data_IF_289116109130
#
_entry.id   IF_289116109130
#
_cell.length_a   1.000
_cell.length_b   1.000
_cell.length_c   1.000
_cell.angle_alpha   90.00
_cell.angle_beta   90.00
_cell.angle_gamma   90.00
#
_symmetry.space_group_name_H-M   'P 1'
#
loop_
_entity.id
_entity.type
_entity.pdbx_description
1 polymer ?
#
# COMPACT_ATOMS: atom_id res chain seq x y z
N UNK A 1 1.94 0.62 -17.79
CA UNK A 1 1.37 -0.43 -17.07
C UNK A 1 0.94 -1.75 -17.18
N UNK A 2 0.46 -2.15 -18.43
CA UNK A 2 -0.21 -3.45 -18.97
C UNK A 2 0.36 -4.46 -18.97
N UNK A 3 1.61 -4.18 -19.31
CA UNK A 3 2.70 -5.09 -19.27
C UNK A 3 3.38 -5.26 -18.00
N UNK A 4 3.26 -4.27 -16.96
CA UNK A 4 3.78 -4.73 -15.64
C UNK A 4 2.18 -5.32 -14.95
N UNK A 5 1.17 -5.09 -14.98
CA UNK A 5 0.10 -6.13 -14.23
C UNK A 5 0.04 -7.22 -14.96
N UNK A 6 0.60 -7.67 -15.74
CA UNK A 6 0.69 -8.90 -16.86
C UNK A 6 1.91 -9.91 -15.87
N UNK A 7 3.08 -8.90 -16.12
CA UNK A 7 4.41 -9.63 -14.54
C UNK A 7 3.74 -9.53 -13.46
N UNK A 8 2.84 -8.65 -12.74
CA UNK A 8 3.05 -8.66 -11.41
C UNK A 8 1.93 -10.10 -11.71
N UNK A 9 1.10 -10.26 -12.26
CA UNK A 9 -0.09 -11.34 -12.22
C UNK A 9 0.92 -12.91 -12.45
N UNK A 10 1.25 -12.65 -13.38
CA UNK A 10 2.46 -13.93 -13.83
C UNK A 10 3.22 -14.47 -12.79
N UNK A 11 3.75 -13.50 -11.98
CA UNK A 11 4.89 -13.88 -11.03
C UNK A 11 4.20 -14.02 -9.40
N UNK A 12 2.91 -13.25 -9.11
CA UNK A 12 2.04 -13.70 -8.00
C UNK A 12 0.98 -15.42 -8.47
N UNK A 13 0.79 -15.43 -9.61
CA UNK A 13 0.23 -16.84 -9.66
C UNK A 13 1.37 -17.89 -9.64
N UNK A 14 2.69 -17.92 -10.29
CA UNK A 14 3.64 -18.96 -10.01
C UNK A 14 4.32 -18.94 -8.44
N UNK A 15 3.70 -18.03 -8.04
CA UNK A 15 4.62 -17.81 -6.34
C UNK A 15 3.20 -18.70 -5.84
N UNK A 16 1.98 -18.56 -6.47
CA UNK A 16 0.52 -19.34 -5.44
C UNK A 16 0.82 -20.62 -5.73
N UNK A 17 1.13 -21.08 -7.57
CA UNK A 17 1.04 -22.52 -7.65
C UNK A 17 2.09 -22.98 -7.13
N UNK A 18 3.31 -22.57 -6.81
CA UNK A 18 4.46 -23.36 -5.96
C UNK A 18 4.02 -23.36 -4.77
N UNK A 19 3.36 -22.54 -3.63
CA UNK A 19 3.06 -22.87 -2.73
C UNK A 19 1.78 -23.58 -2.10
N UNK A 20 0.75 -23.43 -3.48
CA UNK A 20 -0.27 -24.82 -3.53
C UNK A 20 0.32 -26.22 -3.40
N UNK A 21 1.50 -26.38 -4.33
CA UNK A 21 2.17 -27.68 -5.05
C UNK A 21 3.18 -28.32 -3.69
N UNK A 22 3.80 -27.34 -3.02
CA UNK A 22 4.34 -27.58 -1.92
C UNK A 22 3.19 -27.78 -0.43
N UNK A 23 2.11 -27.32 -0.59
CA UNK A 23 1.31 -27.77 0.70
C UNK A 23 1.77 -29.00 1.67
N UNK A 24 1.64 -28.80 2.71
CA UNK A 24 1.81 -29.95 3.51
C UNK A 24 0.23 -30.67 3.29
N UNK A 25 -0.84 -29.93 3.48
CA UNK A 25 -1.67 -31.04 3.56
C UNK A 25 -2.46 -30.44 1.83
N UNK A 26 -2.57 -31.82 1.21
CA UNK A 26 -2.88 -31.21 -0.30
C UNK A 26 -4.65 -31.22 -0.44
N UNK A 27 -5.28 -30.09 -1.29
CA UNK A 27 -6.69 -30.02 -1.31
C UNK A 27 -7.40 -31.47 -1.44
N UNK A 28 -8.02 -31.72 -0.27
CA UNK A 28 -9.02 -32.42 -0.56
C UNK A 28 -10.47 -32.78 -1.83
N UNK A 29 -10.93 -31.09 -1.61
CA UNK A 29 -11.92 -30.94 -2.64
C UNK A 29 -11.80 -29.95 -3.73
N UNK A 30 -12.23 -29.31 -4.81
CA UNK A 30 -12.69 -28.34 -4.99
C UNK A 30 -12.62 -27.15 -4.38
N UNK A 31 -13.57 -27.39 -3.39
CA UNK A 31 -13.90 -25.95 -2.50
C UNK A 31 -12.93 -25.24 -1.63
N UNK A 32 -12.33 -26.73 -1.31
CA UNK A 32 -10.52 -26.17 -0.41
C UNK A 32 -9.51 -26.16 -1.66
N UNK A 33 -9.52 -26.43 -2.61
CA UNK A 33 -8.62 -26.20 -3.35
C UNK A 33 -8.92 -24.34 -3.61
N UNK A 34 -10.17 -23.60 -3.87
CA UNK A 34 -10.36 -22.24 -4.51
C UNK A 34 -10.28 -21.36 -3.22
N UNK A 35 -10.71 -22.00 -1.99
CA UNK A 35 -10.15 -21.60 -0.42
C UNK A 35 -8.61 -21.25 -0.18
N UNK A 36 -7.94 -22.56 -0.27
CA UNK A 36 -5.83 -22.17 -0.49
C UNK A 36 -5.76 -21.05 -1.68
N UNK A 37 -6.54 -21.30 -2.48
CA UNK A 37 -6.25 -20.48 -3.58
C UNK A 37 -6.45 -18.50 -3.37
N UNK A 38 -7.40 -18.41 -2.21
CA UNK A 38 -7.97 -17.09 -2.39
C UNK A 38 -7.38 -16.12 -2.01
N UNK A 39 -6.29 -16.13 -0.59
CA UNK A 39 -5.47 -15.48 -0.12
C UNK A 39 -4.37 -14.76 -1.37
N UNK A 40 -3.81 -15.61 -2.31
CA UNK A 40 -3.19 -15.29 -3.15
C UNK A 40 -3.98 -14.54 -4.64
N UNK A 41 -4.93 -14.74 -4.84
CA UNK A 41 -5.53 -14.18 -5.61
C UNK A 41 -6.16 -12.78 -5.41
N UNK A 42 -6.50 -12.77 -3.88
CA UNK A 42 -6.66 -11.49 -3.41
C UNK A 42 -5.48 -10.50 -3.67
N UNK A 43 -4.02 -11.16 -3.01
CA UNK A 43 -3.46 -10.41 -2.87
C UNK A 43 -2.56 -9.85 -4.52
N UNK A 44 -2.94 -10.51 -5.69
CA UNK A 44 -2.56 -10.52 -7.31
C UNK A 44 -3.75 -9.59 -7.21
N UNK A 45 -4.85 -9.47 -6.68
CA UNK A 45 -5.80 -8.24 -7.63
C UNK A 45 -6.11 -6.98 -7.30
N UNK A 46 -5.10 -6.92 -5.69
CA UNK A 46 -5.75 -6.02 -4.35
C UNK A 46 -4.89 -4.63 -5.31
N UNK A 47 -3.75 -4.48 -6.16
CA UNK A 47 -3.25 -3.20 -6.77
C UNK A 47 -3.78 -3.37 -7.54
N UNK A 48 -4.33 -4.28 -8.44
CA UNK A 48 -5.07 -4.22 -10.02
C UNK A 48 -6.11 -3.31 -9.53
N UNK A 49 -6.88 -4.06 -8.61
CA UNK A 49 -8.37 -2.66 -8.27
C UNK A 49 -7.95 -1.27 -8.03
N UNK A 50 -7.08 -1.24 -6.98
CA UNK A 50 -6.34 0.23 -6.35
C UNK A 50 -5.97 0.89 -7.79
N UNK A 51 -5.37 0.15 -8.56
CA UNK A 51 -4.86 1.00 -10.08
C UNK A 51 -5.80 1.41 -11.15
N UNK A 52 -7.44 0.47 -11.14
CA UNK A 52 -8.41 0.67 -12.25
C UNK A 52 -9.35 2.01 -11.42
N UNK A 53 -9.36 1.36 -9.58
CA UNK A 53 -10.34 2.61 -9.35
C UNK A 53 -9.91 3.81 -9.22
N UNK A 54 -8.43 3.84 -8.90
CA UNK A 54 -7.92 5.48 -8.95
C UNK A 54 -7.79 6.39 -10.33
N UNK A 55 -7.62 4.87 -11.26
CA UNK A 55 -7.53 5.45 -12.76
C UNK A 55 -8.84 5.88 -13.64
N UNK A 56 -9.81 5.18 -12.80
CA UNK A 56 -11.27 5.25 -13.40
C UNK A 56 -11.75 6.56 -13.12
N UNK A 57 -11.54 6.82 -11.81
CA UNK A 57 -12.15 7.72 -10.79
C UNK A 57 -11.54 9.50 -11.56
N UNK A 58 -10.50 9.51 -11.41
CA UNK A 58 -9.70 10.60 -11.53
C UNK A 58 -8.87 10.83 -13.45
N UNK A 59 -9.19 10.46 -14.66
CA UNK A 59 -8.82 10.71 -15.96
C UNK A 59 -8.23 11.53 -16.27
N UNK A 60 -6.48 11.46 -17.07
CA UNK A 60 -6.15 12.28 -17.40
C UNK A 60 -6.39 13.93 -17.98
N UNK A 61 -5.83 14.85 -17.74
CA UNK A 61 -6.37 16.08 -18.19
C UNK A 61 -7.21 16.46 -17.54
N UNK A 62 -8.08 15.99 -16.81
CA UNK A 62 -9.38 16.67 -16.31
C UNK A 62 -8.92 17.39 -15.12
N UNK A 63 -9.32 18.95 -15.15
CA UNK A 63 -9.45 20.22 -13.90
C UNK A 63 -9.98 19.41 -12.33
N UNK A 64 -9.20 18.92 -11.57
CA UNK A 64 -9.93 18.18 -10.48
C UNK A 64 -9.52 19.78 -9.30
N UNK A 65 -11.05 20.13 -8.80
CA UNK A 65 -11.21 20.78 -7.58
C UNK A 65 -10.14 20.37 -6.51
N UNK A 66 -9.71 21.54 -5.83
CA UNK A 66 -9.18 21.98 -4.51
C UNK A 66 -9.86 21.28 -4.08
N UNK A 67 -9.65 20.48 -2.53
CA UNK A 67 -10.76 20.22 -1.65
C UNK A 67 -11.13 20.89 -0.71
N UNK A 68 -12.50 20.87 -0.20
CA UNK A 68 -12.70 22.31 0.30
C UNK A 68 -11.93 22.83 2.19
N UNK A 69 -11.66 21.73 2.62
CA UNK A 69 -10.96 21.81 4.21
C UNK A 69 -9.02 22.06 3.57
N UNK A 70 -8.46 22.69 4.09
CA UNK A 70 -7.00 23.33 3.75
C UNK A 70 -6.14 22.68 4.65
N UNK A 71 -5.45 21.69 5.18
CA UNK A 71 -4.88 20.99 5.96
C UNK A 71 -3.75 21.96 6.46
N UNK A 72 -2.67 22.67 5.57
CA UNK A 72 -1.69 23.52 5.70
C UNK A 72 -1.75 24.82 5.16
N UNK A 73 -1.72 25.60 6.11
CA UNK A 73 -1.34 27.05 5.82
C UNK A 73 0.17 27.84 6.39
N UNK A 74 0.59 26.45 6.39
CA UNK A 74 2.15 27.27 7.62
C UNK A 74 2.84 28.10 6.66
N UNK A 75 3.19 29.27 6.61
CA UNK A 75 4.41 30.05 5.58
C UNK A 75 3.37 31.04 4.08
N UNK A 76 3.95 32.00 3.59
CA UNK A 76 3.64 32.96 2.89
C UNK A 76 3.54 32.17 1.50
N UNK A 77 2.46 32.08 1.50
CA UNK A 77 1.92 31.14 -0.18
C UNK A 77 1.24 32.14 -0.53
N UNK A 78 1.20 32.58 -2.06
CA UNK A 78 0.48 33.06 -3.16
C UNK A 78 -0.84 31.80 -3.70
N UNK A 79 -2.14 32.08 -3.88
CA UNK A 79 -3.28 30.83 -4.55
C UNK A 79 -2.65 31.14 -6.27
N UNK A 80 -2.53 29.72 -6.71
CA UNK A 80 -2.66 30.12 -8.24
C UNK A 80 -3.81 29.18 -8.80
N UNK A 81 -4.13 29.95 -9.89
CA UNK A 81 -5.19 28.95 -11.06
C UNK A 81 -4.45 27.44 -11.40
N UNK A 82 -5.64 26.74 -11.16
CA UNK A 82 -4.72 25.53 -12.51
C UNK A 82 -4.12 25.72 -13.35
N UNK A 83 -4.12 26.58 -14.47
CA UNK A 83 -3.31 26.99 -15.36
C UNK A 83 -2.01 27.10 -15.14
N UNK A 84 -2.24 28.59 -14.37
CA UNK A 84 -1.22 29.03 -13.55
C UNK A 84 0.05 28.30 -13.09
N UNK A 85 -0.51 27.16 -11.97
CA UNK A 85 0.02 26.11 -11.57
C UNK A 85 1.02 25.07 -12.73
N UNK A 86 0.07 24.58 -13.68
CA UNK A 86 0.55 23.93 -14.68
C UNK A 86 1.78 24.24 -15.77
N UNK A 87 2.00 25.57 -15.66
CA UNK A 87 2.98 26.31 -16.70
C UNK A 87 3.71 26.87 -15.61
N UNK A 88 4.09 26.80 -14.19
CA UNK A 88 5.16 26.35 -13.24
C UNK A 88 5.86 25.44 -13.70
N UNK A 89 7.13 25.75 -13.49
CA UNK A 89 8.60 24.80 -14.08
C UNK A 89 8.66 23.45 -12.74
N UNK A 90 8.01 24.02 -11.17
CA UNK A 90 8.08 22.56 -10.40
C UNK A 90 6.76 22.21 -10.01
N UNK A 91 5.89 22.36 -11.14
CA UNK A 91 4.58 21.63 -11.65
C UNK A 91 4.87 19.96 -11.85
N UNK A 92 4.08 19.29 -11.14
CA UNK A 92 4.58 17.60 -11.70
C UNK A 92 5.40 16.67 -10.75
N UNK A 93 5.34 15.68 -10.98
CA UNK A 93 5.86 14.24 -10.15
C UNK A 93 7.54 14.66 -10.54
N UNK A 94 8.40 15.24 -10.68
CA UNK A 94 9.64 15.37 -10.92
C UNK A 94 10.55 15.29 -10.12
N UNK A 95 11.97 15.08 -10.37
CA UNK A 95 12.66 15.39 -8.63
C UNK A 95 12.25 14.40 -7.72
N UNK A 96 12.60 14.90 -6.37
CA UNK A 96 12.60 13.97 -5.02
C UNK A 96 11.01 13.25 -5.18
N UNK A 97 10.16 14.31 -5.57
CA UNK A 97 8.85 13.30 -6.26
C UNK A 97 9.08 12.06 -6.75
N UNK A 98 9.73 11.86 -7.69
CA UNK A 98 9.88 10.53 -7.87
C UNK A 98 10.20 9.64 -7.19
N UNK A 99 11.42 9.54 -6.15
CA UNK A 99 12.01 8.52 -5.73
C UNK A 99 10.37 8.11 -4.54
N UNK A 100 10.00 9.14 -4.67
CA UNK A 100 8.44 8.93 -3.30
C UNK A 100 7.32 7.75 -4.51
N UNK A 101 7.56 8.64 -5.71
CA UNK A 101 6.69 7.12 -6.59
C UNK A 101 7.08 5.98 -6.58
N UNK A 102 8.56 5.78 -6.56
CA UNK A 102 8.97 4.93 -7.27
C UNK A 102 8.87 3.71 -5.15
N UNK A 103 8.93 4.32 -4.31
CA UNK A 103 8.96 3.81 -3.28
C UNK A 103 7.73 3.59 -2.55
N UNK A 104 6.51 4.25 -3.19
CA UNK A 104 4.99 3.51 -3.52
C UNK A 104 5.06 2.32 -4.19
N UNK A 105 5.59 2.14 -5.04
CA UNK A 105 5.35 1.68 -6.09
C UNK A 105 6.11 0.05 -5.80
N UNK A 106 7.20 -0.31 -5.03
CA UNK A 106 7.99 -0.79 -4.57
C UNK A 106 7.65 -1.38 -3.06
N UNK A 107 6.49 -0.59 -2.40
CA UNK A 107 6.22 -1.09 -1.57
C UNK A 107 5.02 -2.83 -1.47
N UNK A 108 4.74 -2.47 -2.88
CA UNK A 108 3.43 -3.67 -3.38
C UNK A 108 4.81 -4.78 -3.55
N UNK A 109 5.27 -5.00 -4.24
CA UNK A 109 6.34 -5.64 -4.59
C UNK A 109 6.85 -6.39 -2.97
N UNK A 110 7.33 -5.94 -2.67
CA UNK A 110 8.67 -5.84 -1.06
C UNK A 110 7.15 -6.43 0.25
N UNK A 111 6.25 -5.67 -0.11
CA UNK A 111 4.94 -6.51 0.97
C UNK A 111 4.48 -7.88 0.58
N UNK A 112 4.38 -7.96 -0.48
CA UNK A 112 4.13 -9.23 -1.02
C UNK A 112 4.82 -10.24 -0.78
N UNK A 113 5.96 -9.84 -1.29
CA UNK A 113 6.95 -11.18 -0.72
C UNK A 113 7.18 -11.70 0.59
N UNK A 114 7.26 -10.08 1.76
CA UNK A 114 7.45 -10.92 2.97
C UNK A 114 5.86 -11.58 3.30
N UNK A 115 4.59 -11.42 3.15
CA UNK A 115 3.87 -12.17 2.94
C UNK A 115 3.69 -14.02 2.58
N UNK A 116 4.57 -13.63 1.57
CA UNK A 116 5.00 -15.24 0.81
C UNK A 116 6.21 -15.65 1.35
N UNK A 117 6.93 -14.95 1.82
CA UNK A 117 7.76 -15.49 2.72
C UNK A 117 7.41 -16.04 4.14
N UNK A 118 6.50 -15.01 4.58
CA UNK A 118 6.44 -15.73 6.03
C UNK A 118 4.92 -16.57 6.01
N UNK A 119 4.22 -16.28 5.86
CA UNK A 119 2.77 -17.14 5.74
C UNK A 119 2.76 -18.66 4.63
N UNK A 120 2.87 -19.77 5.25
CA UNK A 120 2.88 -21.17 4.54
C UNK A 120 1.34 -21.56 4.03
N UNK A 121 1.13 -21.94 3.00
CA UNK A 121 -0.68 -22.32 2.46
C UNK A 121 -0.94 -23.11 4.02
N UNK A 122 -2.01 -23.03 4.59
CA UNK A 122 -2.33 -23.76 5.19
C UNK A 122 -4.00 -23.92 4.89
N UNK A 123 -4.30 -25.00 5.52
CA UNK A 123 -5.45 -25.56 4.90
C UNK A 123 -6.38 -25.21 6.24
N UNK A 124 -7.90 -25.60 6.40
CA UNK A 124 -8.56 -25.72 7.66
C UNK A 124 -8.22 -26.16 8.82
N UNK A 125 -7.34 -27.15 8.76
CA UNK A 125 -7.09 -28.14 10.05
C UNK A 125 -5.67 -27.33 10.62
N UNK A 126 -5.84 -26.12 10.14
CA UNK A 126 -4.19 -25.76 10.73
C UNK A 126 -4.89 -24.93 12.37
N UNK A 127 -3.44 -24.80 13.32
CA UNK A 127 -4.23 -24.07 14.38
C UNK A 127 -4.34 -23.03 14.14
N UNK A 128 -5.64 -22.53 15.32
CA UNK A 128 -6.24 -21.14 15.50
C UNK A 128 -5.09 -19.99 15.23
N UNK A 129 -3.90 -20.07 16.01
CA UNK A 129 -2.69 -19.03 15.36
C UNK A 129 -2.80 -19.07 14.36
N UNK A 130 -2.06 -20.19 13.43
CA UNK A 130 -1.67 -19.92 12.34
C UNK A 130 -2.60 -19.33 11.22
N UNK A 131 -4.18 -19.64 11.39
CA UNK A 131 -5.29 -19.03 10.52
C UNK A 131 -5.42 -17.68 11.18
N UNK A 132 -5.02 -17.41 12.34
CA UNK A 132 -4.79 -16.00 12.84
C UNK A 132 -4.15 -15.08 12.07
N UNK A 133 -3.13 -15.58 12.01
CA UNK A 133 -1.44 -15.06 11.37
C UNK A 133 -1.58 -14.81 9.65
N UNK A 134 -2.07 -15.69 9.10
CA UNK A 134 -2.60 -16.11 7.55
C UNK A 134 -3.55 -14.68 7.69
N UNK A 135 -5.04 -15.05 8.09
CA UNK A 135 -6.45 -13.91 8.06
C UNK A 135 -5.52 -12.45 8.25
N UNK A 136 -5.11 -12.22 9.51
CA UNK A 136 -4.57 -11.04 9.43
C UNK A 136 -3.46 -10.32 8.13
N UNK A 137 -2.49 -10.99 8.45
CA UNK A 137 -1.27 -10.81 7.13
C UNK A 137 -2.18 -10.91 5.64
N UNK A 138 -3.17 -11.19 5.63
CA UNK A 138 -3.76 -11.38 4.10
C UNK A 138 -4.08 -10.10 4.12
N UNK A 139 -5.10 -9.66 5.22
CA UNK A 139 -5.85 -8.29 5.15
C UNK A 139 -4.71 -6.96 5.31
N UNK A 140 -3.38 -7.19 5.93
CA UNK A 140 -2.87 -6.12 5.84
C UNK A 140 -2.30 -5.96 4.50
N UNK A 141 -2.05 -6.74 3.76
CA UNK A 141 -1.26 -6.91 2.42
C UNK A 141 -2.11 -6.16 1.50
N UNK A 142 -3.16 -6.97 1.29
CA UNK A 142 -4.16 -6.52 0.57
C UNK A 142 -5.00 -5.35 0.72
N UNK A 143 -4.96 -4.63 1.72
CA UNK A 143 -5.49 -3.35 1.90
C UNK A 143 -4.10 -2.49 1.44
N UNK A 144 -2.80 -2.35 2.13
CA UNK A 144 -1.89 -1.98 2.03
C UNK A 144 -1.53 -2.00 0.34
N UNK A 145 -1.85 -2.63 -0.20
CA UNK A 145 -1.23 -3.09 -1.96
C UNK A 145 -2.37 -1.74 -2.25
N UNK A 146 -3.47 -2.08 -2.36
CA UNK A 146 -4.62 -1.40 -2.05
C UNK A 146 -4.23 -0.34 -2.48
N UNK A 147 -4.36 0.26 -0.97
CA UNK A 147 -3.99 1.89 -0.99
C UNK A 147 -2.61 2.63 -0.99
N UNK A 148 -1.84 2.19 -0.69
CA UNK A 148 -0.03 2.77 -1.86
C UNK A 148 -0.33 2.61 -3.43
N UNK A 149 -1.12 1.46 -4.12
CA UNK A 149 -1.52 1.74 -5.72
C UNK A 149 -2.09 2.93 -5.49
N UNK A 150 -3.50 3.45 -4.65
CA UNK A 150 -4.30 4.63 -5.31
C UNK A 150 -3.40 5.48 -4.79
N UNK A 151 -2.59 5.85 -3.59
CA UNK A 151 -1.45 6.94 -3.90
C UNK A 151 -0.81 7.05 -5.18
N UNK A 152 -0.26 5.45 -5.24
CA UNK A 152 0.54 6.00 -6.76
C UNK A 152 0.16 6.50 -7.90
N UNK A 153 -1.05 6.30 -8.08
CA UNK A 153 -1.99 7.09 -9.78
C UNK A 153 -2.46 8.59 -8.97
N UNK A 154 -2.70 8.48 -8.06
CA UNK A 154 -3.50 10.06 -7.55
C UNK A 154 -1.82 10.89 -7.24
N UNK A 155 -0.56 10.70 -7.28
CA UNK A 155 0.32 11.38 -7.31
C UNK A 155 1.15 11.23 -8.45
N UNK A 156 0.39 10.42 -9.44
CA UNK A 156 1.53 9.99 -10.99
C UNK A 156 0.55 11.21 -12.03
N UNK A 157 -0.59 11.10 -11.26
CA UNK A 157 -2.31 12.21 -12.02
C UNK A 157 -1.65 13.33 -11.22
N UNK A 158 -0.87 13.85 -10.47
CA UNK A 158 -1.30 15.40 -9.56
C UNK A 158 -2.35 15.83 -9.35
N UNK A 159 -3.46 14.42 -8.71
CA UNK A 159 -4.41 14.92 -8.11
C UNK A 159 -4.20 15.22 -6.59
N UNK A 160 -4.62 16.69 -6.42
CA UNK A 160 -4.76 17.10 -5.11
C UNK A 160 -5.21 16.50 -3.63
N UNK A 161 -5.81 15.30 -3.87
CA UNK A 161 -5.80 14.48 -2.61
C UNK A 161 -5.15 13.52 -2.43
N UNK A 162 -3.99 13.33 -2.87
CA UNK A 162 -2.38 12.23 -2.92
C UNK A 162 -1.53 12.49 -1.78
N UNK A 163 -1.77 14.10 -1.02
CA UNK A 163 -0.90 13.94 0.27
C UNK A 163 -1.72 13.46 1.73
N UNK A 164 -3.58 13.62 1.58
CA UNK A 164 -4.34 12.88 2.41
C UNK A 164 -4.38 11.56 2.47
N UNK A 165 -4.47 10.85 0.67
CA UNK A 165 -4.20 9.58 0.48
C UNK A 165 -3.60 8.90 1.07
N UNK A 166 -2.12 9.95 1.51
CA UNK A 166 -0.67 9.23 1.67
C UNK A 166 -0.96 9.29 3.28
N UNK A 167 -1.02 9.95 3.86
CA UNK A 167 -1.58 10.25 5.59
C UNK A 167 -2.24 9.07 5.92
N UNK A 168 -3.49 8.75 5.34
CA UNK A 168 -4.40 7.73 5.73
C UNK A 168 -3.69 6.54 5.58
N UNK A 169 -3.08 6.31 3.79
CA UNK A 169 -2.61 5.56 4.01
C UNK A 169 -1.56 4.79 5.66
N UNK A 170 -0.58 5.86 5.62
CA UNK A 170 0.52 5.57 6.87
C UNK A 170 -0.31 5.39 8.17
N UNK A 171 -1.44 6.00 8.67
CA UNK A 171 -2.05 5.74 10.03
C UNK A 171 -2.77 4.36 9.51
N UNK A 172 -3.84 3.84 8.43
CA UNK A 172 -4.21 2.97 8.64
C UNK A 172 -2.77 1.50 8.60
N UNK A 173 -1.85 1.97 8.09
CA UNK A 173 -0.68 0.99 8.72
C UNK A 173 -0.65 0.21 9.75
N UNK A 174 -0.40 1.33 10.36
CA UNK A 174 0.20 1.93 12.08
C UNK A 174 -0.66 0.49 12.48
N UNK A 175 -2.28 1.42 12.14
CA UNK A 175 -3.36 0.72 13.15
C UNK A 175 -3.37 -1.08 12.65
N UNK A 176 -3.43 -0.95 11.40
CA UNK A 176 -3.17 -2.79 11.12
C UNK A 176 -2.52 -3.56 11.76
N UNK A 177 -0.65 -2.67 12.03
CA UNK A 177 0.36 -3.36 12.74
C UNK A 177 0.14 -3.43 14.13
N UNK A 178 -0.26 -2.29 14.73
CA UNK A 178 -1.38 -2.69 15.98
C UNK A 178 -2.40 -3.92 16.20
N UNK A 179 -3.11 -3.97 15.15
CA UNK A 179 -4.35 -5.04 15.09
C UNK A 179 -4.13 -6.16 15.70
N UNK A 180 -3.01 -6.53 14.25
CA UNK A 180 -2.48 -7.76 13.89
C UNK A 180 -1.50 -8.56 15.34
N UNK A 181 -0.58 -7.55 15.79
CA UNK A 181 0.19 -7.82 17.22
C UNK A 181 -0.62 -8.21 17.93
N UNK A 182 -1.95 -7.46 18.60
CA UNK A 182 -2.90 -8.01 19.24
C UNK A 182 -3.78 -9.29 18.97
N UNK A 183 -4.14 -9.42 18.28
CA UNK A 183 -4.72 -10.74 17.47
C UNK A 183 -4.00 -11.76 17.55
N UNK A 184 -2.59 -11.54 17.14
CA UNK A 184 -1.74 -12.53 17.40
C UNK A 184 -1.29 -13.15 18.48
N UNK A 185 -1.75 -12.22 19.12
CA UNK A 185 -0.73 -12.08 21.01
C UNK A 185 -2.11 -12.56 21.75
N UNK A 186 -3.49 -12.69 21.07
CA UNK A 186 -4.43 -13.24 22.08
C UNK A 186 -4.48 -14.75 21.20
N UNK A 187 -3.83 -14.92 20.50
CA UNK A 187 -4.00 -16.69 19.79
C UNK A 187 -3.78 -17.63 21.09
N UNK A 188 -4.55 -18.50 21.19
CA UNK A 188 -4.24 -19.62 21.80
C UNK A 188 -2.77 -20.91 21.14
N UNK A 189 -2.40 -21.36 22.11
CA UNK A 189 -1.14 -22.09 22.13
C UNK A 189 -0.03 -21.59 20.69
N UNK A 190 0.29 -20.20 20.92
CA UNK A 190 1.27 -19.86 20.18
C UNK A 190 2.54 -20.39 20.60
N UNK A 191 3.13 -21.03 19.88
CA UNK A 191 4.66 -21.23 20.13
C UNK A 191 5.69 -20.37 19.80
N UNK A 192 6.68 -19.77 21.29
CA UNK A 192 7.08 -19.17 21.66
C UNK A 192 8.37 -18.48 20.17
N UNK A 193 8.87 -19.38 19.00
CA UNK A 193 9.63 -19.16 18.14
C UNK A 193 9.11 -18.33 17.06
N UNK A 194 7.53 -18.45 16.77
CA UNK A 194 6.83 -17.94 15.98
C UNK A 194 6.09 -16.25 16.48
N UNK A 195 6.02 -16.33 18.14
CA UNK A 195 5.94 -15.15 18.71
C UNK A 195 6.83 -14.05 18.31
N UNK A 196 7.94 -14.88 18.31
CA UNK A 196 9.52 -13.90 18.43
C UNK A 196 9.29 -13.21 16.78
N UNK A 197 9.47 -14.62 15.89
CA UNK A 197 9.29 -13.92 14.65
C UNK A 197 8.38 -12.96 14.03
N UNK A 198 7.17 -13.16 14.36
CA UNK A 198 5.86 -12.28 14.25
C UNK A 198 6.52 -11.42 15.12
N UNK A 199 6.75 -11.07 16.33
CA UNK A 199 7.34 -9.52 17.17
C UNK A 199 8.71 -8.90 15.71
N UNK A 200 9.63 -9.47 15.36
CA UNK A 200 10.43 -9.08 14.65
C UNK A 200 10.07 -8.79 13.64
N UNK A 201 9.11 -9.15 12.05
CA UNK A 201 8.25 -9.12 11.64
C UNK A 201 7.25 -7.70 11.79
N UNK A 202 6.57 -7.30 12.19
CA UNK A 202 5.66 -6.28 12.80
C UNK A 202 6.41 -5.35 13.15
N UNK A 203 7.39 -5.43 14.04
CA UNK A 203 8.06 -4.63 14.47
C UNK A 203 9.18 -3.65 13.45
N UNK A 204 9.79 -5.02 12.35
CA UNK A 204 10.53 -4.21 11.16
C UNK A 204 9.08 -3.58 10.70
N UNK A 205 8.29 -3.98 10.13
CA UNK A 205 7.29 -2.85 9.35
C UNK A 205 7.15 -1.87 9.59
N UNK A 206 6.36 -1.95 10.83
CA UNK A 206 6.57 -0.39 11.86
C UNK A 206 7.21 0.62 11.74
N UNK A 207 8.44 -0.32 11.78
CA UNK A 207 9.79 0.98 11.79
C UNK A 207 10.09 1.53 10.30
N UNK A 208 9.39 0.88 9.02
CA UNK A 208 9.60 1.28 7.45
C UNK A 208 8.55 2.18 7.49
N UNK A 209 6.93 2.14 8.07
CA UNK A 209 6.47 2.93 8.01
C UNK A 209 6.76 4.06 8.68
N UNK A 210 7.50 4.51 9.80
CA UNK A 210 7.72 5.48 10.69
C UNK A 210 8.77 6.35 10.03
N UNK A 211 9.89 5.58 9.24
CA UNK A 211 11.39 5.77 8.18
C UNK A 211 9.85 6.71 7.42
N UNK A 212 9.27 6.11 6.49
CA UNK A 212 8.38 6.90 5.62
C UNK A 212 7.69 8.00 6.00
N UNK A 213 7.19 8.15 6.52
CA UNK A 213 6.66 9.06 7.66
C UNK A 213 7.88 10.36 8.19
N UNK A 214 8.84 9.94 8.70
CA UNK A 214 9.26 10.78 8.87
C UNK A 214 10.49 11.38 7.83
N UNK A 215 10.59 10.64 6.85
CA UNK A 215 11.03 11.30 4.96
C UNK A 215 10.37 12.06 4.53
N UNK A 216 9.31 11.23 4.34
CA UNK A 216 8.40 12.17 3.58
C UNK A 216 7.22 13.41 4.12
N UNK A 217 6.89 13.14 5.15
CA UNK A 217 6.22 14.41 5.84
C UNK A 217 6.59 15.58 5.98
N UNK A 218 7.81 15.97 6.12
CA UNK A 218 8.29 17.40 5.91
C UNK A 218 8.47 18.00 4.40
N UNK A 219 8.78 16.79 3.76
CA UNK A 219 8.56 17.15 2.07
C UNK A 219 7.47 17.57 1.85
N UNK A 220 6.17 16.74 1.86
CA UNK A 220 4.71 17.13 1.94
C UNK A 220 4.66 18.07 2.40
N UNK A 221 4.74 18.45 3.26
CA UNK A 221 4.69 19.99 4.11
C UNK A 221 5.67 21.24 3.34
N UNK A 222 6.64 20.70 3.43
CA UNK A 222 7.22 22.19 3.16
C UNK A 222 7.95 22.04 1.56
N UNK A 223 7.47 21.44 0.76
CA UNK A 223 8.21 21.61 -0.60
C UNK A 223 7.43 22.36 -1.90
N UNK A 224 8.24 23.52 -2.41
CA UNK A 224 7.48 23.79 -3.24
C UNK A 224 6.54 23.31 -4.47
N UNK A 225 7.57 22.04 -5.09
CA UNK A 225 7.10 21.39 -5.83
C UNK A 225 5.59 20.57 -5.78
N UNK A 226 5.66 20.18 -4.21
CA UNK A 226 4.36 19.65 -3.50
C UNK A 226 3.40 20.89 -3.53
N UNK A 227 3.63 22.14 -3.09
CA UNK A 227 2.46 22.87 -2.81
C UNK A 227 2.01 23.57 -4.04
N UNK A 228 2.66 23.97 -5.66
CA UNK A 228 2.00 24.26 -6.42
C UNK A 228 1.65 22.89 -7.30
N UNK A 229 1.84 21.44 -7.08
CA UNK A 229 1.66 20.73 -7.89
C UNK A 229 0.04 19.86 -7.01
N UNK A 230 -0.34 19.94 -5.92
CA UNK A 230 -1.53 19.62 -5.02
C UNK A 230 -2.37 20.07 -4.63
N UNK A 231 -1.68 21.60 -4.24
CA UNK A 231 -2.33 22.44 -3.19
C UNK A 231 -2.46 24.12 -4.27
N UNK A 232 -2.10 24.13 -5.40
CA UNK A 232 -1.97 25.11 -5.89
C UNK A 232 -1.49 26.45 -5.31
N UNK A 233 -0.18 26.24 -5.22
CA UNK A 233 0.16 27.81 -4.22
C UNK A 233 1.65 27.76 -4.59
N UNK A 234 2.26 28.97 -4.83
CA UNK A 234 3.72 29.10 -5.35
C UNK A 234 4.05 30.11 -3.79
N UNK A 235 5.45 30.29 -3.58
CA UNK A 235 6.12 31.00 -2.36
C UNK A 235 5.99 32.53 -2.80
N UNK A 236 5.31 33.57 -1.91
CA UNK A 236 5.40 34.96 -2.07
C UNK A 236 6.83 35.19 -2.50
#
# INVERSE_FOLDING_TARGET
MERLILGWIGVTVAIAFFKIAYAPNPPRDMLHAAALSLPYLLVALAPIAGYRLAAGSFPRGTLTAQPAIRLCRYGTWRSLDELSARENPWFGPGGFMASLLLGLLLNVPVRSLEFFVAVPALGGDAPAWAQTILTMMTLDVIAMNFFYMVCFVLALRAVPLFPRMLLFAWLFDIMMQCAMAHAIGAAPDLPGNVAAAMSTLLAGNLQKVLISVAVWLPYLIVSERVNVTFRRRARV
#
